data_IF_266496161879
#
_entry.id   IF_266496161879
#
_cell.length_a   1.000
_cell.length_b   1.000
_cell.length_c   1.000
_cell.angle_alpha   90.00
_cell.angle_beta   90.00
_cell.angle_gamma   90.00
#
_symmetry.space_group_name_H-M   'P 1'
#
loop_
_entity.id
_entity.type
_entity.pdbx_description
1 polymer ?
#
# COMPACT_ATOMS: atom_id res chain seq x y z
N UNK A 1 -12.44 -10.00 -2.02
CA UNK A 1 -11.21 -10.28 -3.56
C UNK A 1 -9.94 -9.89 -3.40
N UNK A 2 -9.95 -8.55 -3.75
CA UNK A 2 -9.16 -7.66 -3.25
C UNK A 2 -7.73 -8.20 -2.41
N UNK A 3 -8.35 -8.90 -1.15
CA UNK A 3 -7.69 -9.30 0.03
C UNK A 3 -6.77 -10.81 -0.68
N UNK A 4 -6.64 -11.52 -1.53
CA UNK A 4 -6.65 -12.59 -2.14
C UNK A 4 -5.26 -12.07 -3.97
N UNK A 5 -5.94 -11.00 -4.37
CA UNK A 5 -5.40 -10.47 -5.48
C UNK A 5 -4.07 -9.70 -4.77
N UNK A 6 -4.32 -9.19 -3.32
CA UNK A 6 -2.76 -8.46 -3.17
C UNK A 6 -1.97 -9.17 -2.35
N UNK A 7 -2.50 -10.52 -2.12
CA UNK A 7 -1.55 -11.51 -1.63
C UNK A 7 -0.58 -12.23 -2.62
N UNK A 8 -1.62 -12.83 -3.80
CA UNK A 8 -0.98 -12.97 -4.85
C UNK A 8 -0.27 -12.70 -5.59
N UNK A 9 -0.48 -11.24 -5.54
CA UNK A 9 0.39 -9.95 -6.45
C UNK A 9 1.86 -10.16 -5.91
N UNK A 10 2.42 -10.45 -5.06
CA UNK A 10 3.99 -10.79 -4.61
C UNK A 10 4.57 -9.14 -4.48
N UNK A 11 3.73 -8.34 -4.08
CA UNK A 11 3.73 -6.56 -4.05
C UNK A 11 4.10 -6.61 -2.56
N UNK A 12 3.06 -7.13 -1.75
CA UNK A 12 2.97 -6.77 0.23
C UNK A 12 4.47 -7.47 0.22
N UNK A 13 4.94 -7.32 1.56
CA UNK A 13 6.08 -7.89 2.00
C UNK A 13 5.12 -8.82 3.38
N UNK A 14 4.88 -9.80 2.94
CA UNK A 14 4.36 -10.94 4.11
C UNK A 14 5.23 -11.86 5.04
N UNK A 15 4.69 -12.29 6.27
CA UNK A 15 5.78 -12.53 7.54
C UNK A 15 5.80 -14.57 6.77
N UNK A 16 6.72 -14.83 6.50
CA UNK A 16 7.30 -16.09 6.53
C UNK A 16 7.50 -16.67 7.23
N UNK A 17 7.67 -16.42 8.51
CA UNK A 17 7.38 -16.67 9.79
C UNK A 17 6.82 -16.14 10.86
N UNK A 18 6.16 -17.05 11.98
CA UNK A 18 6.49 -16.25 13.17
C UNK A 18 7.00 -15.77 14.21
N UNK A 19 6.78 -14.57 15.44
CA UNK A 19 7.38 -14.02 15.88
C UNK A 19 7.54 -12.49 16.47
N UNK A 20 8.12 -11.94 17.30
CA UNK A 20 8.06 -10.63 17.83
C UNK A 20 9.03 -9.48 17.04
N UNK A 21 8.31 -8.64 16.40
CA UNK A 21 8.66 -7.40 15.33
C UNK A 21 9.93 -6.81 16.44
N UNK A 22 11.28 -6.93 16.58
CA UNK A 22 12.15 -6.51 17.43
C UNK A 22 12.55 -4.70 17.17
N UNK A 23 12.48 -4.24 15.61
CA UNK A 23 13.00 -3.32 14.76
C UNK A 23 12.45 -3.43 13.60
N UNK A 24 11.86 -2.07 13.28
CA UNK A 24 11.00 -1.42 12.08
C UNK A 24 11.65 -0.25 11.88
N UNK A 25 12.23 -0.41 10.33
CA UNK A 25 12.63 0.77 9.62
C UNK A 25 12.38 1.52 8.31
N UNK A 26 12.38 2.29 7.19
CA UNK A 26 12.16 2.35 6.52
C UNK A 26 11.98 1.27 5.15
N UNK A 27 13.78 1.34 5.34
CA UNK A 27 14.85 0.08 4.48
C UNK A 27 14.66 -1.30 4.86
N UNK A 28 13.48 -2.08 6.32
CA UNK A 28 13.99 -3.22 6.68
C UNK A 28 13.19 -3.27 7.96
N UNK A 29 12.62 -4.45 8.01
CA UNK A 29 11.87 -5.46 9.44
C UNK A 29 12.62 -6.22 9.81
N UNK A 30 12.83 -6.03 11.40
CA UNK A 30 13.69 -7.32 11.75
C UNK A 30 12.50 -7.90 12.53
N UNK A 31 12.48 -9.09 12.49
CA UNK A 31 11.19 -9.97 13.51
C UNK A 31 12.53 -11.00 14.26
N UNK A 32 11.94 -11.19 15.56
CA UNK A 32 12.78 -12.78 15.98
C UNK A 32 12.08 -13.88 16.51
N UNK A 33 11.64 -14.78 16.37
CA UNK A 33 11.15 -15.89 16.96
C UNK A 33 11.98 -16.86 17.01
N UNK A 34 11.03 -18.11 17.95
CA UNK A 34 12.46 -19.48 18.19
C UNK A 34 13.76 -19.27 18.36
N UNK A 35 14.43 -18.61 18.42
CA UNK A 35 15.77 -18.45 18.75
C UNK A 35 16.24 -18.31 17.72
N UNK A 36 15.77 -17.65 16.71
CA UNK A 36 16.23 -16.97 14.95
C UNK A 36 16.07 -15.40 15.36
N UNK A 37 16.60 -14.62 14.79
CA UNK A 37 16.56 -13.22 14.05
C UNK A 37 16.71 -13.54 12.42
N UNK A 38 15.32 -12.85 11.53
CA UNK A 38 15.09 -12.52 10.35
C UNK A 38 15.27 -11.36 9.51
N UNK A 39 15.80 -10.77 9.40
CA UNK A 39 15.88 -9.29 8.53
C UNK A 39 15.24 -9.49 7.33
N UNK A 40 13.94 -8.55 7.22
CA UNK A 40 13.23 -8.68 6.15
C UNK A 40 13.74 -7.10 5.30
N UNK A 41 14.65 -6.75 4.18
CA UNK A 41 14.24 -5.74 3.44
C UNK A 41 13.06 -5.18 2.98
N UNK A 42 13.28 -3.81 2.51
CA UNK A 42 11.78 -3.22 2.11
C UNK A 42 12.32 -3.05 0.51
N UNK A 43 11.38 -2.51 -0.48
CA UNK A 43 11.48 -1.64 -1.76
C UNK A 43 10.96 -0.28 -1.19
N UNK A 44 12.15 0.36 -1.72
CA UNK A 44 12.34 1.69 -1.52
C UNK A 44 12.45 1.93 -2.77
N UNK A 45 11.14 3.45 -3.38
CA UNK A 45 11.53 3.83 -4.52
C UNK A 45 12.26 3.41 -5.51
N UNK A 46 11.55 1.84 -5.93
CA UNK A 46 12.09 1.53 -7.09
C UNK A 46 11.20 1.59 -8.15
N UNK A 47 11.94 1.82 -9.44
CA UNK A 47 11.34 1.97 -10.60
C UNK A 47 11.00 0.73 -11.72
N UNK A 48 9.45 0.65 -11.81
CA UNK A 48 8.66 -0.38 -12.21
C UNK A 48 9.24 -0.38 -13.97
N UNK A 49 9.10 -1.39 -14.48
CA UNK A 49 9.13 -1.72 -15.66
C UNK A 49 8.18 -0.61 -16.82
N UNK A 50 7.27 0.08 -16.17
CA UNK A 50 6.54 0.83 -16.72
C UNK A 50 6.60 2.32 -15.95
N UNK A 51 7.57 2.45 -15.54
CA UNK A 51 7.70 3.77 -14.88
C UNK A 51 7.19 3.69 -13.62
N UNK A 52 6.49 3.58 -12.99
CA UNK A 52 5.83 3.73 -11.77
C UNK A 52 6.66 3.58 -10.72
N UNK A 53 6.49 3.59 -9.07
CA UNK A 53 7.32 3.69 -8.18
C UNK A 53 6.79 2.58 -7.53
N UNK A 54 7.72 1.37 -6.81
CA UNK A 54 7.29 0.63 -6.13
C UNK A 54 8.31 0.53 -4.61
N UNK A 55 7.50 1.26 -3.64
CA UNK A 55 7.78 1.71 -2.07
C UNK A 55 7.00 0.49 -1.96
N UNK A 56 7.40 -0.18 -0.89
CA UNK A 56 6.77 -0.59 0.59
C UNK A 56 6.65 0.11 1.39
N UNK A 57 5.85 -0.11 1.99
CA UNK A 57 5.74 0.87 3.45
C UNK A 57 5.17 0.32 4.61
N UNK A 58 5.59 0.26 6.01
CA UNK A 58 5.95 -1.03 7.04
C UNK A 58 4.08 -0.38 7.79
N UNK A 59 3.11 -1.64 7.68
CA UNK A 59 2.31 -1.58 8.73
C UNK A 59 2.20 -2.05 10.02
N UNK A 60 3.29 -2.10 10.63
CA UNK A 60 3.41 -2.80 12.20
C UNK A 60 4.80 -2.01 12.79
N UNK A 61 4.46 -2.00 14.08
CA UNK A 61 4.92 -1.71 15.22
C UNK A 61 5.60 -2.21 16.02
N UNK A 62 6.97 -2.01 16.29
CA UNK A 62 8.00 -2.60 17.20
C UNK A 62 7.39 -2.85 18.29
N UNK A 63 7.77 -4.16 18.85
CA UNK A 63 6.71 -5.18 19.73
C UNK A 63 5.50 -5.79 19.49
N UNK A 64 5.38 -6.02 18.42
CA UNK A 64 3.96 -6.67 17.85
C UNK A 64 4.25 -7.66 17.53
N UNK A 65 3.86 -8.93 18.05
CA UNK A 65 3.57 -10.37 17.30
C UNK A 65 3.23 -10.27 16.32
N UNK A 66 3.53 -11.22 15.32
CA UNK A 66 3.26 -11.58 14.09
C UNK A 66 3.19 -12.95 13.58
N UNK A 67 1.81 -13.67 13.13
CA UNK A 67 1.56 -14.50 12.52
C UNK A 67 2.74 -14.89 11.33
N UNK A 68 2.98 -16.18 10.96
CA UNK A 68 3.17 -16.70 9.85
C UNK A 68 1.75 -16.29 8.40
N UNK A 69 2.10 -15.85 7.16
CA UNK A 69 1.10 -15.32 6.32
C UNK A 69 0.85 -14.03 6.58
N UNK A 70 1.06 -13.51 7.80
CA UNK A 70 0.65 -11.91 7.86
C UNK A 70 1.58 -10.86 7.25
N UNK A 71 0.43 -9.57 6.43
CA UNK A 71 1.25 -8.57 6.25
C UNK A 71 1.91 -7.77 6.77
N UNK A 72 3.30 -7.72 6.28
CA UNK A 72 4.13 -6.90 7.39
C UNK A 72 4.25 -5.56 6.74
N UNK A 73 4.26 -5.25 5.36
CA UNK A 73 4.39 -4.28 4.72
C UNK A 73 3.34 -3.66 3.64
N UNK A 74 2.85 -2.86 3.22
CA UNK A 74 1.89 -2.50 2.07
C UNK A 74 3.06 -2.17 1.19
N UNK A 75 2.63 -3.13 -0.36
CA UNK A 75 3.73 -2.14 -1.55
C UNK A 75 2.63 -0.85 -2.23
N UNK A 76 2.86 -0.95 -3.34
CA UNK A 76 2.23 -0.39 -4.64
C UNK A 76 0.82 -0.64 -4.68
N UNK A 77 0.59 0.64 -4.36
CA UNK A 77 -1.39 0.28 -4.50
C UNK A 77 -2.02 -0.82 -3.74
N UNK A 78 -1.88 -1.14 -2.68
CA UNK A 78 -2.00 -2.13 -1.45
C UNK A 78 -2.58 -1.19 0.03
N UNK A 79 -3.49 -1.72 0.17
CA UNK A 79 -3.94 -0.82 1.95
C UNK A 79 -4.22 -1.41 2.36
N UNK A 80 -3.67 -1.91 3.70
CA UNK A 80 -4.45 -3.10 5.09
C UNK A 80 -4.08 -4.70 4.77
N UNK A 81 -3.16 -4.66 3.31
CA UNK A 81 -3.04 -6.14 2.92
C UNK A 81 -4.18 -6.30 1.55
N UNK A 82 -4.68 -5.16 1.57
CA UNK A 82 -6.17 -5.13 0.21
C UNK A 82 -5.61 -4.39 -1.03
N UNK A 83 -6.14 -4.53 -2.01
CA UNK A 83 -5.67 -4.04 -3.43
C UNK A 83 -6.73 -2.54 -2.85
N UNK A 84 -6.15 -1.20 -3.55
CA UNK A 84 -6.19 -0.36 -3.62
C UNK A 84 -5.78 0.80 -4.61
N UNK A 85 -6.36 0.68 -5.89
CA UNK A 85 -5.92 1.27 -7.15
C UNK A 85 -6.55 2.68 -7.21
N UNK A 86 -7.23 3.10 -6.42
CA UNK A 86 -7.71 4.76 -6.40
C UNK A 86 -8.06 5.18 -4.96
N UNK A 87 -8.91 5.98 -4.94
CA UNK A 87 -9.68 6.44 -4.03
C UNK A 87 -10.77 6.70 -3.67
N UNK A 88 -11.69 6.60 -2.76
CA UNK A 88 -12.65 6.70 -2.66
C UNK A 88 -13.07 8.40 -2.41
N UNK A 89 -13.98 9.02 -3.40
CA UNK A 89 -14.84 10.50 -3.72
C UNK A 89 -16.00 10.63 -3.44
N UNK A 90 -16.19 11.72 -3.11
CA UNK A 90 -17.70 11.91 -3.21
C UNK A 90 -17.97 11.94 -4.57
N UNK A 91 -19.52 12.23 -5.20
CA UNK A 91 -19.40 12.42 -6.84
C UNK A 91 -20.90 12.82 -6.88
N UNK A 92 -21.15 13.51 -7.36
CA UNK A 92 -22.62 14.17 -8.13
C UNK A 92 -22.79 14.17 -9.45
N UNK A 93 -24.05 13.27 -9.73
CA UNK A 93 -24.54 13.17 -10.31
C UNK A 93 -25.39 14.14 -10.99
N UNK A 94 -25.47 15.40 -11.44
CA UNK A 94 -25.80 16.44 -12.31
C UNK A 94 -25.66 16.86 -13.30
N UNK A 95 -26.25 17.33 -14.50
CA UNK A 95 -25.51 18.68 -15.66
C UNK A 95 -24.87 19.37 -14.72
N UNK A 96 -23.87 20.26 -15.29
CA UNK A 96 -23.01 21.36 -14.33
C UNK A 96 -22.69 22.60 -15.79
N UNK A 97 -23.43 23.43 -15.87
CA UNK A 97 -22.69 24.31 -17.28
C UNK A 97 -22.26 23.96 -18.25
N UNK A 98 -22.61 22.99 -18.54
CA UNK A 98 -22.01 22.01 -19.82
C UNK A 98 -20.54 22.17 -19.82
N UNK A 99 -19.80 22.01 -18.89
CA UNK A 99 -18.80 21.45 -18.64
C UNK A 99 -18.37 19.74 -18.04
N UNK A 100 -19.26 19.58 -17.96
CA UNK A 100 -19.70 18.00 -17.84
C UNK A 100 -19.98 17.28 -19.12
N UNK A 101 -20.15 17.91 -20.12
CA UNK A 101 -20.51 17.43 -21.94
C UNK A 101 -20.21 15.98 -22.01
N UNK A 102 -21.08 15.31 -22.71
CA UNK A 102 -20.25 13.67 -22.79
C UNK A 102 -19.42 13.39 -22.08
N UNK A 103 -18.37 13.13 -21.97
CA UNK A 103 -17.52 12.08 -21.26
C UNK A 103 -16.35 12.96 -20.11
N UNK A 104 -16.74 14.28 -20.44
CA UNK A 104 -15.85 15.31 -19.64
C UNK A 104 -16.53 15.30 -18.13
N UNK A 105 -15.52 14.84 -17.12
CA UNK A 105 -15.93 15.40 -15.53
C UNK A 105 -14.62 16.11 -14.74
N UNK A 106 -15.91 16.65 -14.16
CA UNK A 106 -15.15 17.71 -13.25
C UNK A 106 -14.87 17.72 -12.19
N UNK A 107 -13.67 17.93 -11.75
CA UNK A 107 -13.02 17.65 -10.44
C UNK A 107 -12.71 18.76 -9.37
N UNK A 108 -12.89 18.34 -8.18
CA UNK A 108 -13.07 19.31 -7.31
C UNK A 108 -11.04 20.00 -7.25
N UNK A 109 -11.27 21.41 -7.51
CA UNK A 109 -9.61 21.67 -7.06
C UNK A 109 -9.32 21.25 -5.32
N UNK A 110 -9.87 20.98 -4.36
CA UNK A 110 -9.33 19.77 -3.76
C UNK A 110 -8.98 18.59 -3.86
N UNK A 111 -8.81 18.17 -4.67
CA UNK A 111 -7.92 17.03 -4.72
C UNK A 111 -6.61 16.88 -5.56
N UNK A 112 -6.62 18.33 -6.28
CA UNK A 112 -4.76 18.79 -6.02
C UNK A 112 -4.67 19.10 -4.79
N UNK A 113 -4.62 19.92 -4.32
CA UNK A 113 -4.33 20.63 -2.77
C UNK A 113 -3.75 19.37 -1.98
N UNK A 114 -4.59 18.44 -2.07
CA UNK A 114 -4.65 17.27 -1.10
C UNK A 114 -4.15 16.15 -1.45
N UNK A 115 -3.16 16.14 -3.19
CA UNK A 115 -2.98 15.44 -3.36
C UNK A 115 -3.47 14.28 -3.42
N UNK A 116 -4.45 14.12 -3.71
CA UNK A 116 -5.72 12.67 -3.73
C UNK A 116 -5.08 11.64 -4.98
N UNK A 117 -5.03 12.15 -6.00
CA UNK A 117 -4.62 11.64 -7.22
C UNK A 117 -3.25 11.38 -7.57
N UNK A 118 -2.50 12.33 -6.39
CA UNK A 118 -0.84 12.19 -6.96
C UNK A 118 -0.16 10.88 -7.11
N UNK A 119 0.43 11.01 -7.98
CA UNK A 119 1.31 9.03 -8.12
C UNK A 119 2.78 9.38 -8.09
#
# INVERSE_FOLDING_TARGET
>A
LERQVALDSGVPAIAEHEGKIIYTDIDKIILSGNGYTVSIPLVMYQRSNKNTCMHQKTQVQRGKCIKRGQVLADGAATVGGELALGKNILVAYMPWEGYNFEDAVLISERLVYEDVYTS
#
